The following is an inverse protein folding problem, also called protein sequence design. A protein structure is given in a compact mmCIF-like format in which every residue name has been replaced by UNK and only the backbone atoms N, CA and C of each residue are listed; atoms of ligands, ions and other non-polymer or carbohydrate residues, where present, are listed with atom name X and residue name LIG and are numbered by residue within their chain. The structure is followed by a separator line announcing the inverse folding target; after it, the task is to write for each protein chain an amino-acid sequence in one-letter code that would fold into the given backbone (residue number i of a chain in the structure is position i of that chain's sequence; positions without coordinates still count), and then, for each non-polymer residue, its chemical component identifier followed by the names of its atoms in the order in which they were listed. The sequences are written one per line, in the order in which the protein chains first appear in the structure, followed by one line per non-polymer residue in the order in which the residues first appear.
data_IF_646902477221
#
_entry.id   IF_646902477221
#
_cell.length_a   1.000
_cell.length_b   1.000
_cell.length_c   1.000
_cell.angle_alpha   90.00
_cell.angle_beta   90.00
_cell.angle_gamma   90.00
#
_symmetry.space_group_name_H-M   'P 1'
#
loop_
_entity.id
_entity.type
_entity.pdbx_description
1 polymer ?
#
# COMPACT_ATOMS: atom_id res chain seq x y z
N UNK A 1 6.30 15.38 6.34
CA UNK A 1 5.88 14.42 6.61
C UNK A 1 5.73 13.54 5.14
N UNK A 2 5.94 12.28 5.15
CA UNK A 2 6.11 11.20 4.52
C UNK A 2 4.80 11.35 3.23
N UNK A 3 5.11 10.84 1.92
CA UNK A 3 4.23 10.53 1.19
C UNK A 3 4.85 9.48 0.41
N UNK A 4 3.65 8.88 -0.40
CA UNK A 4 3.54 7.70 -0.95
C UNK A 4 2.97 7.99 -2.46
N UNK A 5 4.23 7.80 -3.59
CA UNK A 5 3.98 7.94 -4.68
C UNK A 5 3.06 6.36 -5.73
N UNK A 6 2.03 6.48 -6.13
CA UNK A 6 1.61 5.36 -6.72
C UNK A 6 2.07 5.83 -8.33
N UNK A 7 2.92 4.20 -8.87
CA UNK A 7 3.20 4.17 -9.94
C UNK A 7 2.63 2.75 -10.93
N UNK A 8 2.61 2.75 -11.83
CA UNK A 8 2.46 1.18 -12.72
C UNK A 8 3.16 1.67 -14.11
N UNK A 9 4.49 0.58 -14.72
CA UNK A 9 4.70 0.65 -15.51
C UNK A 9 5.63 1.94 -16.08
N UNK A 10 6.60 2.36 -14.36
CA UNK A 10 6.69 3.96 -14.73
C UNK A 10 6.25 5.22 -14.64
N UNK A 11 4.63 5.23 -15.16
CA UNK A 11 3.90 5.89 -14.74
C UNK A 11 2.91 6.65 -13.57
N UNK A 12 3.07 7.92 -12.87
CA UNK A 12 3.05 8.15 -12.06
C UNK A 12 0.97 8.16 -11.86
N UNK A 13 0.99 7.64 -11.07
CA UNK A 13 -0.33 7.54 -11.06
C UNK A 13 -1.44 8.62 -9.98
N UNK A 14 -0.29 8.56 -9.23
CA UNK A 14 -1.15 9.76 -7.98
C UNK A 14 -0.20 9.38 -6.57
N UNK A 15 -0.51 10.73 -6.13
CA UNK A 15 0.76 10.78 -4.60
C UNK A 15 -0.45 10.77 -3.72
N UNK A 16 0.05 10.14 -2.75
CA UNK A 16 -0.36 10.35 -1.32
C UNK A 16 0.00 10.42 0.06
N UNK A 17 -0.67 11.41 0.47
CA UNK A 17 0.15 11.81 1.58
C UNK A 17 0.01 10.88 3.05
N UNK A 18 1.04 10.30 3.41
CA UNK A 18 0.63 9.63 4.96
C UNK A 18 0.54 10.14 5.74
N UNK A 19 -1.07 10.71 6.00
CA UNK A 19 -1.74 11.72 7.17
C UNK A 19 -2.16 10.48 8.24
N UNK A 20 -2.23 9.29 8.17
CA UNK A 20 -2.90 8.46 8.92
C UNK A 20 -1.67 7.40 9.60
N UNK A 21 -2.22 7.56 10.73
CA UNK A 21 -1.23 6.49 11.84
C UNK A 21 -1.26 5.14 11.09
N UNK A 22 -2.27 4.62 10.45
CA UNK A 22 -2.30 3.55 9.17
C UNK A 22 -3.52 3.62 8.42
N UNK A 23 -3.15 3.40 6.89
CA UNK A 23 -3.28 3.52 5.75
C UNK A 23 -3.25 2.00 5.21
N UNK A 24 -4.68 1.88 4.70
CA UNK A 24 -4.93 0.28 4.16
C UNK A 24 -5.06 0.58 2.67
N UNK A 25 -4.64 -0.56 2.01
CA UNK A 25 -4.30 -0.60 0.42
C UNK A 25 -5.07 -1.93 -0.20
N UNK A 26 -6.15 -1.55 -0.47
CA UNK A 26 -6.52 -2.19 -1.45
C UNK A 26 -7.66 -2.14 -2.88
N UNK A 27 -8.19 -3.49 -3.11
CA UNK A 27 -9.21 -2.67 -4.65
C UNK A 27 -10.54 -2.63 -3.86
N UNK A 28 -10.83 -3.20 -2.42
CA UNK A 28 -12.01 -2.31 -2.54
C UNK A 28 -12.06 -0.81 -1.81
N UNK A 29 -13.42 0.13 -1.94
CA UNK A 29 -13.40 0.75 -2.22
C UNK A 29 -13.35 1.56 -0.60
N UNK A 30 -13.69 0.32 0.29
CA UNK A 30 -13.09 0.55 1.59
C UNK A 30 -11.81 1.59 2.23
N UNK A 31 -10.73 1.01 1.36
CA UNK A 31 -9.17 0.93 1.58
C UNK A 31 -9.08 2.44 1.79
N UNK A 32 -8.10 2.93 2.69
CA UNK A 32 -7.53 4.19 2.16
C UNK A 32 -6.91 4.79 0.82
N UNK A 33 -6.17 3.77 0.14
CA UNK A 33 -5.56 3.82 -0.77
C UNK A 33 -6.56 2.64 -1.61
N UNK A 34 -7.69 2.95 -2.48
CA UNK A 34 -7.82 2.23 -3.50
C UNK A 34 -6.86 1.65 -4.71
N UNK A 35 -6.63 0.72 -4.94
CA UNK A 35 -6.27 0.22 -6.66
C UNK A 35 -7.27 -0.85 -7.23
N UNK A 36 -7.55 0.04 -7.89
CA UNK A 36 -8.75 -0.75 -8.99
C UNK A 36 -8.34 -1.84 -9.93
N UNK A 37 -7.42 -2.83 -9.73
CA UNK A 37 -6.70 -3.65 -10.39
C UNK A 37 -6.62 -5.40 -9.82
N UNK A 38 -7.05 -6.19 -10.93
CA UNK A 38 -7.58 -7.50 -10.11
C UNK A 38 -6.13 -8.11 -9.40
N UNK A 39 -5.12 -7.72 -10.21
CA UNK A 39 -3.72 -8.46 -8.95
C UNK A 39 -3.85 -7.51 -7.61
N UNK A 40 -4.81 -6.91 -7.71
CA UNK A 40 -4.63 -6.43 -6.05
C UNK A 40 -6.01 -6.86 -5.31
N UNK A 41 -5.59 -7.37 -4.15
CA UNK A 41 -6.66 -8.00 -3.45
C UNK A 41 -7.96 -7.00 -2.57
N UNK A 42 -8.80 -7.51 -2.39
CA UNK A 42 -9.33 -6.70 -1.74
C UNK A 42 -8.78 -5.67 -0.72
N UNK A 43 -8.12 -6.33 0.13
CA UNK A 43 -7.62 -6.30 1.28
C UNK A 43 -6.31 -6.38 1.05
N UNK A 44 -5.32 -5.64 0.75
CA UNK A 44 -3.73 -6.03 0.21
C UNK A 44 -2.95 -5.82 1.25
N UNK A 45 -2.44 -4.88 1.32
CA UNK A 45 -1.43 -4.12 2.53
C UNK A 45 -1.72 -3.32 3.42
N UNK A 46 -1.21 -2.82 4.65
CA UNK A 46 -1.51 -1.86 5.28
C UNK A 46 0.05 -0.83 5.08
N UNK A 47 -0.35 0.47 5.34
CA UNK A 47 1.59 1.25 6.12
C UNK A 47 0.80 1.62 7.33
N UNK A 48 1.84 1.17 8.26
CA UNK A 48 1.23 2.02 9.82
C UNK A 48 2.87 2.76 10.20
N UNK A 49 2.66 4.02 10.03
CA UNK A 49 3.21 5.11 10.69
C UNK A 49 3.17 5.46 12.13
N UNK A 50 4.93 5.21 12.83
CA UNK A 50 4.86 5.26 14.01
C UNK A 50 5.96 6.67 14.17
N UNK A 51 5.87 7.59 14.57
CA UNK A 51 6.43 8.79 14.69
C UNK A 51 7.03 9.02 13.58
N UNK A 52 8.60 8.90 12.96
CA UNK A 52 8.65 9.55 11.44
C UNK A 52 9.43 8.12 10.64
N UNK A 53 8.59 6.73 11.37
CA UNK A 53 9.00 5.69 10.67
C UNK A 53 7.73 5.12 10.16
N UNK A 54 8.14 4.12 8.53
CA UNK A 54 6.73 3.61 7.85
C UNK A 54 7.08 2.13 7.63
N UNK A 55 6.38 1.57 7.91
CA UNK A 55 6.15 0.51 7.83
C UNK A 55 4.87 -0.21 7.25
N UNK A 56 5.55 -1.02 6.06
CA UNK A 56 4.37 -1.99 5.53
C UNK A 56 4.46 -3.50 5.40
N UNK A 57 3.20 -3.72 5.59
CA UNK A 57 2.45 -5.43 6.51
C UNK A 57 1.29 -5.77 5.05
N UNK A 58 2.16 -6.89 4.76
CA UNK A 58 1.33 -7.77 3.71
C UNK A 58 -0.48 -8.28 4.70
N UNK A 59 -1.27 -8.47 3.96
CA UNK A 59 -2.60 -8.80 4.62
C UNK A 59 -2.87 -10.34 4.39
N UNK A 60 -2.49 -10.98 3.78
CA UNK A 60 -2.41 -12.14 3.52
C UNK A 60 -2.86 -12.11 2.07
N UNK A 61 -2.16 -11.32 1.13
CA UNK A 61 -2.89 -10.97 0.05
C UNK A 61 -2.59 -12.05 -0.45
N UNK A 62 -3.65 -12.63 -2.03
CA UNK A 62 -3.09 -13.28 -3.07
C UNK A 62 -1.99 -13.74 -3.55
N UNK A 63 -1.17 -12.12 -3.99
CA UNK A 63 -0.29 -12.33 -5.12
C UNK A 63 1.40 -11.77 -4.57
N UNK A 64 0.67 -11.34 -3.22
CA UNK A 64 1.92 -10.84 -1.96
C UNK A 64 2.34 -9.55 -2.24
N UNK A 65 2.92 -9.04 -1.92
CA UNK A 65 3.61 -7.91 -1.67
C UNK A 65 4.84 -7.41 -1.03
N UNK A 66 5.92 -7.02 -2.32
CA UNK A 66 7.05 -6.80 -2.39
C UNK A 66 8.35 -5.56 -2.03
N UNK A 67 8.76 -5.39 -1.02
CA UNK A 67 9.42 -4.38 -1.08
C UNK A 67 11.47 -4.75 -1.55
N UNK A 68 11.51 -3.31 -2.60
CA UNK A 68 12.57 -3.63 -3.45
C UNK A 68 12.95 -4.49 -3.80
N UNK A 69 11.78 -5.48 -4.84
CA UNK A 69 12.09 -7.23 -5.01
C UNK A 69 12.34 -8.04 -4.22
N UNK A 70 11.71 -7.91 -2.63
CA UNK A 70 11.45 -8.93 -1.82
C UNK A 70 10.30 -9.24 -1.18
N UNK A 71 9.37 -10.54 -0.99
CA UNK A 71 8.34 -10.08 -0.90
C UNK A 71 8.75 -10.02 0.93
N UNK A 72 7.23 -9.52 1.46
CA UNK A 72 7.24 -9.27 2.96
C UNK A 72 6.10 -9.62 3.61
N UNK A 73 5.88 -10.00 4.54
CA UNK A 73 5.30 -10.74 5.85
C UNK A 73 4.11 -10.27 6.65
N UNK A 74 3.34 -10.31 7.03
CA UNK A 74 2.81 -9.62 8.17
C UNK A 74 3.48 -9.15 9.14
#
# INVERSE_FOLDING_TARGET
MAKLILSMDGLVLKEIPLNKERMTIGRKPHNDIQIDNLAISGEHSVIVTILNDAFLEDMNSTNGTYVNGQPIKK
#
